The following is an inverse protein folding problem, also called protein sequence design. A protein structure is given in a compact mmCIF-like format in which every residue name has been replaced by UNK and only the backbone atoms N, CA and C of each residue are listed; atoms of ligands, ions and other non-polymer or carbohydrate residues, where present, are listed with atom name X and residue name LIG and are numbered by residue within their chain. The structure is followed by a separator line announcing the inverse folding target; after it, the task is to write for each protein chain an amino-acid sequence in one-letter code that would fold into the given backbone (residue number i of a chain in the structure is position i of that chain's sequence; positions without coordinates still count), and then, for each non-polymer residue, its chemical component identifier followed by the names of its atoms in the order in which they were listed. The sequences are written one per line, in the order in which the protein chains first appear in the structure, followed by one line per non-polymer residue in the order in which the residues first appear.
data_IF_028370748107
#
_entry.id   IF_028370748107
#
_cell.length_a   1.000
_cell.length_b   1.000
_cell.length_c   1.000
_cell.angle_alpha   90.00
_cell.angle_beta   90.00
_cell.angle_gamma   90.00
#
_symmetry.space_group_name_H-M   'P 1'
#
loop_
_entity.id
_entity.type
_entity.pdbx_description
1 polymer ?
#
# COMPACT_ATOMS: atom_id res chain seq x y z
N UNK A 1 -15.40 23.65 -2.61
CA UNK A 1 -14.09 23.42 -2.75
C UNK A 1 -13.41 22.69 -2.12
N UNK A 2 -12.38 21.56 -2.88
CA UNK A 2 -12.28 20.53 -3.16
C UNK A 2 -10.70 19.97 -1.69
N UNK A 3 -11.16 19.60 -0.52
CA UNK A 3 -10.33 19.00 0.38
C UNK A 3 -9.20 18.33 -0.08
N UNK A 4 -9.46 17.40 -1.32
CA UNK A 4 -8.79 16.54 -2.02
C UNK A 4 -7.75 16.75 -2.71
N UNK A 5 -7.71 18.10 -3.40
CA UNK A 5 -6.58 18.72 -4.06
C UNK A 5 -5.34 18.79 -3.67
N UNK A 6 -5.42 19.21 -2.15
CA UNK A 6 -4.04 19.56 -1.09
C UNK A 6 -3.06 18.88 -0.91
N UNK A 7 -3.58 17.16 -1.27
CA UNK A 7 -1.81 16.70 -1.18
C UNK A 7 -1.19 15.67 -2.71
N UNK A 8 -1.56 16.06 -3.57
CA UNK A 8 -0.89 15.82 -4.85
C UNK A 8 0.08 17.00 -5.31
N UNK A 9 -0.04 18.43 -5.08
CA UNK A 9 0.88 19.45 -4.57
C UNK A 9 2.07 19.54 -3.89
N UNK A 10 1.99 18.77 -2.71
CA UNK A 10 2.87 19.19 -2.45
C UNK A 10 3.64 17.51 -1.97
N UNK A 11 4.08 17.06 -3.54
CA UNK A 11 5.73 16.14 -3.60
C UNK A 11 6.59 16.65 -4.06
N UNK A 12 7.45 16.28 -3.82
CA UNK A 12 8.96 16.97 -4.36
C UNK A 12 9.19 17.22 -5.56
N UNK A 13 9.67 17.47 -6.47
CA UNK A 13 10.29 17.70 -7.72
C UNK A 13 10.57 16.08 -8.00
N UNK A 14 11.32 15.68 -7.49
CA UNK A 14 12.12 14.19 -7.60
C UNK A 14 10.55 13.07 -7.79
N UNK A 15 9.71 13.41 -6.79
CA UNK A 15 8.23 12.54 -7.06
C UNK A 15 7.26 13.01 -8.06
N UNK A 16 7.73 14.18 -8.41
CA UNK A 16 6.74 14.40 -9.72
C UNK A 16 7.67 14.02 -11.27
N UNK A 17 8.82 13.91 -10.99
CA UNK A 17 9.60 13.67 -11.68
C UNK A 17 9.37 11.88 -12.72
N UNK A 18 9.35 11.73 -12.01
CA UNK A 18 8.80 9.54 -11.63
C UNK A 18 7.56 9.47 -13.28
N UNK A 19 7.21 10.49 -13.41
CA UNK A 19 5.58 10.85 -13.88
C UNK A 19 6.02 11.48 -15.36
N UNK A 20 7.70 11.94 -15.39
CA UNK A 20 8.34 12.59 -16.21
C UNK A 20 8.90 11.58 -16.95
N UNK A 21 9.10 10.29 -16.34
CA UNK A 21 9.87 9.41 -17.70
C UNK A 21 9.66 8.30 -18.12
N UNK A 22 10.16 8.05 -19.35
CA UNK A 22 9.54 7.52 -20.80
C UNK A 22 9.08 6.06 -20.68
N UNK A 23 9.56 5.61 -19.33
CA UNK A 23 9.09 4.37 -19.05
C UNK A 23 7.77 4.07 -18.55
N UNK A 24 6.83 5.19 -18.17
CA UNK A 24 5.81 5.19 -17.41
C UNK A 24 4.51 4.40 -18.22
N UNK A 25 3.65 3.66 -17.56
CA UNK A 25 2.81 2.54 -18.41
C UNK A 25 1.58 3.23 -18.27
N UNK A 26 0.91 3.04 -19.10
CA UNK A 26 -0.89 3.07 -18.98
C UNK A 26 -1.56 2.95 -18.02
N UNK A 27 -2.42 3.29 -17.38
CA UNK A 27 -3.15 2.86 -16.25
C UNK A 27 -3.85 1.76 -15.83
N UNK A 28 -4.41 2.03 -17.25
CA UNK A 28 -5.15 0.49 -17.79
C UNK A 28 -4.08 -0.88 -17.75
N UNK A 29 -3.14 -0.43 -18.43
CA UNK A 29 -2.09 -1.78 -18.67
C UNK A 29 -1.83 -1.96 -17.03
N UNK A 30 -1.44 -0.97 -16.40
CA UNK A 30 -0.79 -1.76 -14.74
C UNK A 30 -1.97 -2.35 -14.07
N UNK A 31 -2.99 -1.66 -14.22
CA UNK A 31 -4.02 -2.41 -13.54
C UNK A 31 -4.44 -3.50 -13.73
N UNK A 32 -4.03 -4.01 -15.04
CA UNK A 32 -4.46 -4.97 -15.40
C UNK A 32 -3.69 -6.19 -15.54
N UNK A 33 -2.17 -5.78 -15.33
CA UNK A 33 -0.90 -6.86 -14.94
C UNK A 33 -1.15 -6.94 -13.16
N UNK A 34 -1.70 -5.52 -12.63
CA UNK A 34 -1.89 -5.83 -11.25
C UNK A 34 -3.13 -7.84 -10.88
N UNK A 35 -3.84 -7.31 -11.62
CA UNK A 35 -5.30 -8.24 -11.33
C UNK A 35 -4.52 -9.58 -11.85
N UNK A 36 -3.47 -9.52 -12.91
CA UNK A 36 -3.29 -10.90 -13.61
C UNK A 36 -2.29 -11.42 -12.48
N UNK A 37 -1.43 -10.93 -12.22
CA UNK A 37 -0.70 -11.06 -10.26
C UNK A 37 -1.09 -11.62 -9.40
N UNK A 38 -2.12 -10.63 -8.78
CA UNK A 38 -3.33 -10.83 -7.68
C UNK A 38 -3.74 -12.19 -7.70
N UNK A 39 -4.04 -12.85 -9.22
CA UNK A 39 -5.13 -13.79 -9.53
C UNK A 39 -4.14 -14.94 -9.10
N UNK A 40 -3.01 -15.42 -8.84
CA UNK A 40 -2.15 -16.11 -8.84
C UNK A 40 -2.47 -16.77 -7.38
N UNK A 41 -2.70 -15.92 -6.51
CA UNK A 41 -3.93 -15.90 -5.12
C UNK A 41 -5.46 -16.56 -5.55
N UNK A 42 -5.68 -17.87 -6.15
CA UNK A 42 -6.99 -18.34 -6.44
C UNK A 42 -8.06 -18.24 -5.97
N UNK A 43 -8.02 -18.32 -4.64
CA UNK A 43 -9.66 -18.14 -4.28
C UNK A 43 -9.53 -16.07 -3.94
N UNK A 44 -10.70 -15.80 -4.56
CA UNK A 44 -11.00 -14.62 -4.57
C UNK A 44 -10.93 -13.92 -3.44
N UNK A 45 -11.42 -14.78 -2.14
CA UNK A 45 -11.75 -14.20 -1.02
C UNK A 45 -10.54 -14.16 0.05
N UNK A 46 -9.12 -14.67 -0.55
CA UNK A 46 -8.22 -15.08 -0.02
C UNK A 46 -7.17 -13.86 -0.64
N UNK A 47 -7.40 -13.04 -1.41
CA UNK A 47 -6.65 -12.01 -1.94
C UNK A 47 -6.48 -10.81 -0.74
N UNK A 48 -5.65 -10.61 0.13
CA UNK A 48 -5.82 -9.58 0.89
C UNK A 48 -5.08 -8.32 0.24
N UNK A 49 -5.29 -7.21 0.20
CA UNK A 49 -4.63 -6.04 0.29
C UNK A 49 -4.34 -5.56 1.21
N UNK A 50 -3.37 -4.66 1.35
CA UNK A 50 -2.44 -3.74 2.44
C UNK A 50 -2.15 -2.61 1.55
N UNK A 51 -3.03 -1.72 2.43
CA UNK A 51 -2.34 0.30 2.50
C UNK A 51 -2.15 0.70 3.52
N UNK A 52 -1.16 2.01 2.99
CA UNK A 52 -0.58 2.86 4.41
C UNK A 52 -1.73 3.43 4.72
N UNK A 53 -2.51 3.57 5.14
CA UNK A 53 -4.17 4.16 5.13
C UNK A 53 -5.22 3.85 3.87
N UNK A 54 -5.74 2.34 4.02
CA UNK A 54 -6.35 1.98 3.73
C UNK A 54 -7.45 2.61 3.33
N UNK A 55 -8.34 3.22 3.91
CA UNK A 55 -9.28 4.28 3.47
C UNK A 55 -9.04 5.00 2.49
N UNK A 56 -7.65 5.62 2.09
CA UNK A 56 -7.05 6.03 0.95
C UNK A 56 -6.17 5.50 0.21
N UNK A 57 -5.66 4.43 0.00
CA UNK A 57 -4.37 3.97 -1.11
C UNK A 57 -5.37 2.90 -1.64
N UNK A 58 -6.37 2.37 -0.90
CA UNK A 58 -7.22 0.78 -1.72
C UNK A 58 -8.37 1.10 -2.09
N UNK A 59 -9.20 2.57 -1.51
CA UNK A 59 -9.94 3.85 -2.41
C UNK A 59 -9.48 4.33 -3.39
N UNK A 60 -8.28 4.50 -3.40
CA UNK A 60 -8.06 5.16 -4.88
C UNK A 60 -7.47 3.93 -6.04
N UNK A 61 -6.70 3.25 -5.79
CA UNK A 61 -6.50 1.56 -6.29
C UNK A 61 -8.44 1.25 -6.78
N UNK A 62 -9.46 1.17 -6.08
CA UNK A 62 -10.44 1.07 -6.33
C UNK A 62 -11.82 1.85 -7.79
N UNK A 63 -11.20 3.30 -7.37
CA UNK A 63 -11.42 4.58 -8.02
C UNK A 63 -10.65 3.97 -9.71
N UNK A 64 -9.71 3.92 -9.34
CA UNK A 64 -8.96 3.77 -10.26
C UNK A 64 -9.61 2.07 -11.45
N UNK A 65 -9.69 1.26 -10.81
CA UNK A 65 -10.28 0.04 -11.17
C UNK A 65 -11.90 0.60 -12.12
N UNK A 66 -12.39 1.45 -11.29
CA UNK A 66 -13.81 1.64 -11.79
C UNK A 66 -13.78 2.56 -12.89
N UNK A 67 -12.63 3.91 -12.77
CA UNK A 67 -12.57 4.81 -13.68
C UNK A 67 -12.15 4.00 -15.40
N UNK A 68 -11.27 3.31 -15.30
CA UNK A 68 -11.27 1.94 -16.36
C UNK A 68 -11.78 1.24 -16.77
N UNK A 69 -12.72 0.81 -16.23
CA UNK A 69 -13.96 -0.02 -16.44
C UNK A 69 -13.62 -1.52 -16.03
N UNK A 70 -12.09 -1.99 -15.32
CA UNK A 70 -11.83 -2.93 -14.68
C UNK A 70 -12.66 -3.26 -13.23
N UNK A 71 -13.04 -5.08 -13.43
CA UNK A 71 -13.43 -5.44 -12.23
C UNK A 71 -12.38 -5.25 -10.96
N UNK A 72 -12.62 -4.73 -9.75
CA UNK A 72 -11.42 -5.04 -8.61
C UNK A 72 -11.24 -6.90 -8.81
N UNK A 73 -9.90 -7.10 -8.45
CA UNK A 73 -9.68 -8.35 -8.23
C UNK A 73 -9.66 -8.72 -6.44
N UNK A 74 -9.94 -8.03 -5.80
CA UNK A 74 -10.49 -8.48 -3.99
C UNK A 74 -11.42 -8.08 -3.83
N UNK A 75 -12.01 -8.52 -2.67
CA UNK A 75 -13.50 -8.58 -2.10
C UNK A 75 -13.43 -7.11 -1.19
N UNK A 76 -14.26 -6.71 -0.91
CA UNK A 76 -13.96 -5.44 0.03
C UNK A 76 -13.75 -5.73 1.53
N UNK A 77 -14.26 -6.68 2.54
CA UNK A 77 -13.86 -6.70 3.39
C UNK A 77 -11.97 -7.25 3.28
N UNK A 78 -11.42 -7.76 2.82
CA UNK A 78 -10.13 -7.65 2.41
C UNK A 78 -8.97 -6.81 2.81
N UNK A 79 -9.57 -5.62 2.66
CA UNK A 79 -8.67 -4.22 2.91
C UNK A 79 -7.63 -4.38 4.62
N UNK A 80 -6.65 -4.41 4.58
CA UNK A 80 -5.67 -4.68 5.60
C UNK A 80 -4.92 -3.01 5.77
N UNK A 81 -5.09 -2.12 6.98
CA UNK A 81 -4.11 -1.14 7.11
C UNK A 81 -3.51 -0.99 8.13
N UNK A 82 -2.02 -0.55 7.13
CA UNK A 82 -0.47 -0.92 7.84
C UNK A 82 -0.26 -0.10 9.36
N UNK A 83 -1.34 1.02 9.36
CA UNK A 83 -1.09 1.65 10.45
C UNK A 83 -1.62 1.46 11.94
N UNK A 84 -2.86 0.57 11.08
CA UNK A 84 -3.50 -0.27 12.51
C UNK A 84 -3.12 -1.44 13.11
N UNK A 85 -1.90 -2.32 12.56
CA UNK A 85 -0.81 -2.82 13.21
C UNK A 85 0.05 -2.41 13.69
N UNK A 86 0.69 -0.86 13.10
CA UNK A 86 1.68 -0.32 14.10
C UNK A 86 1.34 0.43 15.08
N UNK A 87 0.19 1.00 15.53
CA UNK A 87 -0.12 1.18 16.50
C UNK A 87 -0.46 -0.03 17.38
N UNK A 88 -0.83 -1.20 17.00
CA UNK A 88 -0.70 -2.69 17.86
C UNK A 88 0.40 -2.84 18.81
N UNK A 89 1.58 -2.85 17.06
CA UNK A 89 2.68 -3.04 18.10
C UNK A 89 3.29 -1.70 18.69
N UNK A 90 3.20 -0.75 18.38
CA UNK A 90 3.82 0.29 19.68
C UNK A 90 3.17 0.68 20.84
N UNK A 91 1.85 -0.11 20.48
CA UNK A 91 0.69 0.10 22.17
C UNK A 91 0.83 -1.43 22.98
N UNK A 92 0.85 -2.28 22.36
CA UNK A 92 1.07 -3.60 23.13
C UNK A 92 2.53 -4.39 23.31
N UNK A 93 3.25 -3.76 22.36
CA UNK A 93 4.91 -4.22 22.43
C UNK A 93 6.04 -3.12 22.54
N UNK A 94 5.60 -2.34 22.88
CA UNK A 94 6.63 -0.58 22.88
C UNK A 94 7.00 -0.75 21.75
N UNK A 95 7.51 -1.44 20.17
CA UNK A 95 7.47 -1.27 19.28
C UNK A 95 7.84 0.06 18.39
N UNK A 96 9.12 0.08 18.54
CA UNK A 96 9.34 1.46 17.91
C UNK A 96 9.90 1.40 16.14
N UNK A 97 9.55 1.69 15.59
CA UNK A 97 9.78 1.89 13.93
C UNK A 97 10.92 2.43 13.71
N UNK A 98 10.97 3.45 14.07
CA UNK A 98 12.38 4.69 13.30
C UNK A 98 13.20 4.01 14.37
N UNK A 99 13.23 3.15 15.28
CA UNK A 99 14.85 3.03 15.89
C UNK A 99 14.86 1.16 15.62
N UNK A 100 13.79 0.44 15.69
CA UNK A 100 14.07 -1.14 15.46
C UNK A 100 14.31 -1.32 13.49
N UNK A 101 13.55 -0.52 13.02
CA UNK A 101 13.61 -0.60 11.66
C UNK A 101 13.86 0.70 10.82
N UNK A 102 15.06 1.26 10.68
CA UNK A 102 15.59 2.40 9.98
C UNK A 102 14.91 1.93 8.61
N UNK A 103 14.48 3.21 7.84
CA UNK A 103 14.11 2.93 6.42
C UNK A 103 15.28 3.07 5.72
N UNK A 104 15.19 2.35 4.42
CA UNK A 104 16.10 1.85 3.35
C UNK A 104 15.59 1.71 2.33
N UNK A 105 16.18 2.71 1.54
CA UNK A 105 16.22 2.66 0.26
C UNK A 105 15.39 4.49 -0.22
N UNK A 106 14.84 4.67 -1.17
CA UNK A 106 14.63 6.11 -1.60
C UNK A 106 13.07 6.49 -1.25
N UNK A 107 13.39 7.20 -0.20
CA UNK A 107 12.09 7.96 0.15
C UNK A 107 11.36 8.46 -0.92
N UNK A 108 10.09 8.48 -0.69
CA UNK A 108 8.31 8.57 -1.33
C UNK A 108 8.71 7.75 -3.30
N UNK A 109 9.92 6.50 -3.31
CA UNK A 109 9.55 5.92 -3.68
C UNK A 109 8.79 4.34 -3.61
N UNK A 110 7.53 4.25 -4.57
CA UNK A 110 6.36 3.21 -4.01
C UNK A 110 6.82 2.29 -3.61
N UNK A 111 7.91 1.65 -4.62
CA UNK A 111 8.04 0.12 -4.44
C UNK A 111 9.04 0.17 -2.97
N UNK A 112 10.11 0.73 -2.77
CA UNK A 112 10.61 0.74 -1.24
C UNK A 112 10.14 1.43 -0.04
N UNK A 113 9.17 2.24 -0.48
CA UNK A 113 7.82 2.29 0.50
C UNK A 113 7.04 1.11 0.32
N UNK A 114 6.55 0.34 -0.19
CA UNK A 114 6.04 -0.68 0.02
C UNK A 114 6.61 -2.06 0.10
N UNK A 115 7.71 -2.26 0.51
CA UNK A 115 8.98 -2.70 0.91
C UNK A 115 9.22 -2.60 2.96
N UNK A 116 9.08 -1.72 2.94
CA UNK A 116 9.35 -1.22 4.03
C UNK A 116 8.35 -1.04 5.06
N UNK A 117 7.16 -1.18 4.42
CA UNK A 117 5.82 -1.60 4.58
C UNK A 117 5.41 -2.68 5.40
N UNK A 118 6.02 -3.53 3.83
CA UNK A 118 5.76 -5.03 4.18
C UNK A 118 6.97 -5.89 5.48
N UNK A 119 7.85 -5.33 5.22
CA UNK A 119 9.30 -5.90 6.70
C UNK A 119 8.20 -5.61 8.07
N UNK A 120 8.29 -3.99 8.21
CA UNK A 120 7.91 -3.82 9.64
C UNK A 120 6.07 -4.58 10.09
N UNK A 121 5.61 -4.75 9.02
CA UNK A 121 3.84 -5.57 9.05
C UNK A 121 4.36 -6.78 9.52
N UNK A 122 5.45 -7.29 8.53
CA UNK A 122 5.61 -8.63 9.36
C UNK A 122 6.28 -9.09 10.82
N UNK A 123 7.50 -7.93 11.09
CA UNK A 123 8.24 -8.20 12.57
C UNK A 123 6.74 -7.80 13.46
N UNK A 124 5.94 -7.22 13.62
CA UNK A 124 4.92 -6.83 14.52
C UNK A 124 4.22 -7.98 14.47
N UNK A 125 3.50 -8.48 13.50
CA UNK A 125 2.86 -9.47 13.19
C UNK A 125 3.26 -10.92 14.29
N UNK A 126 4.88 -10.68 13.77
CA UNK A 126 5.45 -12.06 14.68
C UNK A 126 5.53 -11.60 16.13
N UNK A 127 6.23 -10.45 16.77
CA UNK A 127 6.01 -9.68 17.87
C UNK A 127 4.84 -9.96 18.92
N UNK A 128 3.44 -10.10 17.83
CA UNK A 128 1.95 -9.97 18.45
C UNK A 128 1.59 -11.43 18.94
N UNK A 129 1.94 -12.32 17.84
CA UNK A 129 1.91 -13.79 18.43
C UNK A 129 1.57 -14.35 19.71
N UNK A 130 1.04 -15.04 20.28
CA UNK A 130 1.17 -15.41 21.59
C UNK A 130 1.43 -16.97 21.65
N UNK A 131 2.72 -17.57 22.07
CA UNK A 131 2.78 -18.77 21.67
C UNK A 131 1.77 -19.90 22.67
N UNK A 132 1.34 -20.44 21.83
CA UNK A 132 -0.03 -21.32 22.38
C UNK A 132 0.45 -22.25 23.09
#
# INVERSE_FOLDING_TARGET
MDFFAINLFYQSEDARAVFKDGGATELTTALHEFSEWISQIEKLKSRIIWGNGATFDNVILRNAYQACSLEVPWVFYNDRDVRTIVDLGRTLRNFNLKKDMPFTGTVHNALDDAKHQAKYVSAIYQALKIEA
#
